data_IF_592423118535
#
_entry.id   IF_592423118535
#
_cell.length_a   1.000
_cell.length_b   1.000
_cell.length_c   1.000
_cell.angle_alpha   90.00
_cell.angle_beta   90.00
_cell.angle_gamma   90.00
#
_symmetry.space_group_name_H-M   'P 1'
#
loop_
_entity.id
_entity.type
_entity.pdbx_description
1 polymer ?
#
# COMPACT_ATOMS: atom_id res chain seq x y z
N UNK A 1 -27.45 -1.94 -8.43
CA UNK A 1 -27.25 -2.33 -6.79
C UNK A 1 -26.95 -1.34 -6.14
N UNK A 2 -27.14 -1.24 -5.01
CA UNK A 2 -26.32 -0.88 -3.43
C UNK A 2 -25.83 -1.92 -2.57
N UNK A 3 -24.88 -1.38 -2.14
CA UNK A 3 -23.82 -2.54 -1.26
C UNK A 3 -24.12 -1.94 0.10
N UNK A 4 -24.70 -2.05 1.21
CA UNK A 4 -25.08 -1.10 1.87
C UNK A 4 -23.66 -1.07 3.46
N UNK A 5 -23.00 -2.26 3.28
CA UNK A 5 -21.66 -3.03 4.04
C UNK A 5 -20.08 -2.06 3.47
N UNK A 6 -20.58 -1.58 2.01
CA UNK A 6 -19.54 -1.00 1.37
C UNK A 6 -18.94 0.19 1.97
N UNK A 7 -17.87 -0.05 2.80
CA UNK A 7 -16.87 0.87 3.57
C UNK A 7 -16.31 1.92 2.78
N UNK A 8 -16.15 3.19 3.52
CA UNK A 8 -15.50 4.32 2.19
C UNK A 8 -14.07 4.75 3.34
N UNK A 9 -13.33 5.28 2.87
CA UNK A 9 -12.01 5.56 3.88
C UNK A 9 -11.72 6.88 2.81
N UNK A 10 -11.97 8.15 3.78
CA UNK A 10 -11.55 9.69 3.56
C UNK A 10 -10.21 10.39 2.75
N UNK A 11 -9.46 9.56 4.12
CA UNK A 11 -7.82 9.43 3.96
C UNK A 11 -7.14 8.23 4.15
N UNK A 12 -6.76 7.72 3.00
CA UNK A 12 -5.63 6.66 2.94
C UNK A 12 -4.34 6.79 3.50
N UNK A 13 -4.11 8.07 3.09
CA UNK A 13 -2.64 8.47 3.68
C UNK A 13 -2.54 8.37 5.36
N UNK A 14 -3.72 9.07 6.23
CA UNK A 14 -3.72 9.29 7.32
C UNK A 14 -4.19 8.03 7.83
N UNK A 15 -4.73 6.72 7.62
CA UNK A 15 -4.93 5.55 7.97
C UNK A 15 -3.47 4.60 7.88
N UNK A 16 -2.81 4.77 6.97
CA UNK A 16 -1.32 3.78 6.85
C UNK A 16 -0.49 4.52 7.83
N UNK A 17 -0.44 6.28 7.81
CA UNK A 17 0.33 6.67 8.84
C UNK A 17 -0.20 6.37 10.43
N UNK A 18 -1.04 6.32 10.61
CA UNK A 18 -1.79 5.99 12.10
C UNK A 18 -1.50 4.41 12.25
N UNK A 19 -1.37 3.50 11.19
CA UNK A 19 -1.04 1.80 10.97
C UNK A 19 0.79 1.96 11.78
N UNK A 20 1.49 2.92 10.70
CA UNK A 20 2.85 2.86 11.02
C UNK A 20 3.23 3.44 12.79
N UNK A 21 2.44 4.36 13.03
CA UNK A 21 2.43 4.69 14.32
C UNK A 21 2.12 3.98 15.52
N UNK A 22 1.35 2.92 15.25
CA UNK A 22 0.61 2.42 16.17
C UNK A 22 1.29 1.13 16.46
N UNK A 23 2.45 0.30 15.01
CA UNK A 23 3.63 -0.51 14.92
C UNK A 23 4.72 -0.49 15.86
N UNK A 24 4.78 0.84 15.60
CA UNK A 24 5.83 1.84 16.28
C UNK A 24 5.48 1.80 17.76
N UNK A 25 4.62 2.31 18.35
CA UNK A 25 3.95 1.93 19.86
C UNK A 25 3.99 0.94 20.38
N UNK A 26 3.89 -0.47 19.58
CA UNK A 26 4.02 -1.52 19.49
C UNK A 26 5.40 -2.20 19.97
N UNK A 27 6.47 -1.34 19.99
CA UNK A 27 7.69 -1.76 19.58
C UNK A 27 8.28 -2.15 18.28
N UNK A 28 7.65 -1.66 17.20
CA UNK A 28 8.07 -1.78 15.73
C UNK A 28 9.01 -1.26 15.17
N UNK A 29 9.87 -1.57 14.53
CA UNK A 29 11.24 -0.65 13.97
C UNK A 29 10.78 -0.44 12.20
N UNK A 30 10.84 0.88 12.39
CA UNK A 30 10.55 1.08 10.48
C UNK A 30 11.65 1.32 9.86
N UNK A 31 12.27 0.59 9.13
CA UNK A 31 13.54 0.90 8.64
C UNK A 31 13.33 1.49 6.82
N UNK A 32 14.24 1.93 6.82
CA UNK A 32 14.23 2.88 5.24
C UNK A 32 15.50 1.85 4.12
N UNK A 33 14.90 1.39 3.39
CA UNK A 33 16.03 0.73 2.40
C UNK A 33 15.72 0.44 1.45
N UNK A 34 15.97 0.03 0.60
CA UNK A 34 15.82 -0.97 -1.07
C UNK A 34 16.47 -2.39 -0.60
N UNK A 35 15.45 -3.21 -0.49
CA UNK A 35 16.18 -4.90 -0.17
C UNK A 35 16.52 -5.06 -1.50
N UNK A 36 17.56 -5.61 -1.72
CA UNK A 36 18.74 -6.08 -3.45
C UNK A 36 19.04 -7.39 -3.23
N UNK A 37 18.52 -8.42 -2.07
CA UNK A 37 18.49 -9.53 -1.71
C UNK A 37 18.64 -10.01 -0.36
N UNK A 38 18.28 -11.84 -0.31
CA UNK A 38 18.47 -12.38 1.05
C UNK A 38 19.60 -13.09 1.13
N UNK A 39 20.26 -13.18 2.52
CA UNK A 39 20.84 -14.17 2.95
C UNK A 39 20.26 -15.48 3.71
N UNK A 40 20.36 -16.47 2.77
CA UNK A 40 19.59 -17.87 3.22
C UNK A 40 20.69 -19.06 3.34
N UNK A 41 20.83 -19.72 4.30
CA UNK A 41 21.54 -21.42 3.99
C UNK A 41 19.94 -22.41 3.71
N UNK A 42 19.55 -22.98 4.93
CA UNK A 42 18.51 -23.49 4.92
C UNK A 42 17.20 -23.02 5.38
N UNK A 43 17.57 -21.69 5.62
CA UNK A 43 15.90 -20.61 6.29
C UNK A 43 16.56 -19.60 5.87
N UNK A 44 15.98 -18.80 5.59
CA UNK A 44 16.15 -16.85 5.73
C UNK A 44 17.23 -16.54 7.18
N UNK A 45 18.38 -15.95 6.81
CA UNK A 45 19.16 -15.14 8.25
C UNK A 45 19.15 -13.80 8.26
N UNK A 46 19.14 -13.25 7.35
CA UNK A 46 18.60 -11.61 6.82
C UNK A 46 18.19 -11.19 5.32
N UNK A 47 17.79 -9.90 5.49
CA UNK A 47 17.75 -9.15 4.03
C UNK A 47 19.22 -8.06 3.65
N UNK A 48 19.47 -8.11 2.63
CA UNK A 48 20.53 -7.03 1.96
C UNK A 48 20.10 -5.84 1.32
N UNK A 49 20.29 -4.90 2.23
CA UNK A 49 19.96 -3.41 1.53
C UNK A 49 21.08 -2.67 0.80
N UNK A 50 20.66 -1.89 -0.64
CA UNK A 50 21.19 -1.38 -1.38
C UNK A 50 22.15 -0.77 -0.75
N UNK A 51 21.99 0.17 0.87
CA UNK A 51 23.64 0.41 0.93
C UNK A 51 24.45 -0.15 2.10
N UNK A 52 24.16 -1.62 1.66
CA UNK A 52 25.20 -2.60 2.18
C UNK A 52 24.92 -2.57 3.24
N UNK A 53 23.92 -2.03 4.22
CA UNK A 53 23.32 -2.60 5.32
C UNK A 53 23.04 -4.51 5.01
N UNK A 54 23.39 -5.31 6.51
CA UNK A 54 22.47 -6.51 6.58
C UNK A 54 21.68 -6.25 7.28
N UNK A 55 20.32 -6.67 7.48
CA UNK A 55 18.83 -6.61 8.66
C UNK A 55 18.90 -8.10 8.93
N UNK A 56 19.37 -8.37 10.19
CA UNK A 56 19.02 -10.21 10.39
C UNK A 56 17.47 -10.07 11.10
N UNK A 57 17.16 -11.07 10.25
CA UNK A 57 15.73 -11.86 10.29
C UNK A 57 15.63 -13.37 10.32
N UNK A 58 14.88 -14.12 10.37
CA UNK A 58 14.58 -15.37 10.59
C UNK A 58 13.35 -15.74 9.55
N UNK A 59 12.54 -14.81 9.60
CA UNK A 59 11.21 -14.70 8.79
C UNK A 59 11.50 -13.28 7.85
N UNK A 60 10.36 -13.57 6.86
CA UNK A 60 10.46 -12.53 5.91
C UNK A 60 8.42 -12.86 5.38
N UNK A 61 8.08 -11.84 5.60
CA UNK A 61 6.77 -11.27 4.71
C UNK A 61 7.14 -10.66 3.61
N UNK A 62 6.74 -10.92 2.28
CA UNK A 62 6.61 -9.59 1.09
C UNK A 62 5.34 -8.72 1.19
N UNK A 63 5.61 -7.91 1.30
CA UNK A 63 4.45 -6.52 1.56
C UNK A 63 4.64 -5.02 0.46
N UNK A 64 5.80 -5.53 -0.41
CA UNK A 64 6.40 -4.61 -1.66
C UNK A 64 5.33 -4.47 -2.97
N UNK A 65 3.73 -4.52 -2.19
CA UNK A 65 3.31 -4.11 -3.58
C UNK A 65 3.32 -4.49 -5.05
N UNK A 66 3.38 -4.10 -6.07
CA UNK A 66 3.97 -4.40 -7.72
C UNK A 66 5.53 -4.61 -7.21
N UNK A 67 6.09 -4.40 -6.47
CA UNK A 67 7.47 -4.47 -6.71
C UNK A 67 8.00 -6.30 -5.65
N UNK A 68 7.12 -6.84 -5.37
CA UNK A 68 6.62 -7.80 -5.00
C UNK A 68 7.19 -9.50 -5.80
N UNK A 69 7.10 -8.98 -7.05
CA UNK A 69 7.38 -10.15 -7.81
C UNK A 69 9.03 -10.26 -8.40
N UNK A 70 9.50 -9.18 -7.98
CA UNK A 70 11.19 -8.95 -8.33
C UNK A 70 11.60 -9.49 -7.19
N UNK A 71 11.47 -10.01 -5.71
CA UNK A 71 11.73 -9.61 -4.50
C UNK A 71 11.67 -11.88 -4.23
N UNK A 72 10.31 -12.04 -5.35
CA UNK A 72 9.92 -13.01 -4.79
C UNK A 72 11.03 -14.24 -5.89
N UNK A 73 11.56 -13.77 -6.72
CA UNK A 73 11.89 -14.27 -7.49
C UNK A 73 13.53 -14.37 -7.30
N UNK A 74 14.20 -13.81 -6.08
CA UNK A 74 15.25 -13.79 -5.49
C UNK A 74 14.92 -14.64 -4.49
N UNK A 75 14.24 -15.37 -4.17
CA UNK A 75 13.98 -16.23 -3.25
C UNK A 75 13.56 -17.79 -3.87
N UNK A 76 13.16 -17.92 -5.20
CA UNK A 76 13.15 -18.85 -5.90
C UNK A 76 11.60 -19.43 -5.94
N UNK A 77 10.74 -18.35 -5.50
CA UNK A 77 9.30 -18.33 -5.70
C UNK A 77 8.58 -17.27 -6.67
N UNK A 78 8.38 -17.66 -8.16
CA UNK A 78 8.13 -16.43 -8.83
C UNK A 78 6.90 -16.20 -8.48
N UNK A 79 6.21 -14.75 -8.01
CA UNK A 79 4.82 -14.99 -8.07
C UNK A 79 4.58 -14.30 -9.32
N UNK A 80 3.29 -14.22 -10.34
CA UNK A 80 2.73 -14.25 -11.22
C UNK A 80 1.94 -12.90 -11.17
N UNK A 81 2.77 -11.69 -10.88
CA UNK A 81 2.39 -10.18 -10.66
C UNK A 81 2.34 -9.46 -11.83
N UNK A 82 1.10 -9.04 -12.00
CA UNK A 82 1.43 -7.77 -13.61
C UNK A 82 1.33 -6.23 -12.74
N UNK A 83 1.87 -5.25 -13.31
CA UNK A 83 1.31 -4.12 -12.77
C UNK A 83 0.13 -3.39 -13.81
N UNK A 84 -0.84 -2.84 -12.91
CA UNK A 84 -1.94 -1.88 -13.52
C UNK A 84 -1.98 -0.70 -13.04
N UNK A 85 -2.23 0.29 -14.23
CA UNK A 85 -2.27 1.45 -13.92
C UNK A 85 -3.45 1.97 -14.18
N UNK A 86 -4.11 2.69 -12.91
CA UNK A 86 -5.74 3.33 -12.50
C UNK A 86 -5.18 4.89 -12.56
N UNK A 87 -6.08 5.41 -13.12
CA UNK A 87 -6.12 6.96 -13.39
C UNK A 87 -7.68 6.97 -12.54
N UNK A 88 -6.98 8.21 -11.10
CA UNK A 88 -8.03 9.09 -10.76
C UNK A 88 -8.11 10.63 -11.10
N UNK A 89 -9.56 11.07 -11.34
CA UNK A 89 -9.71 12.46 -11.34
C UNK A 89 -10.12 12.97 -9.87
N UNK A 90 -9.81 14.19 -9.24
CA UNK A 90 -10.51 14.40 -8.00
C UNK A 90 -11.07 16.21 -8.81
N UNK A 91 -12.34 16.06 -8.23
CA UNK A 91 -13.36 17.37 -8.52
C UNK A 91 -13.59 18.37 -7.02
N UNK A 92 -12.74 19.74 -7.35
CA UNK A 92 -12.58 20.04 -5.75
C UNK A 92 -13.42 20.48 -5.59
N UNK A 93 -14.29 20.97 -6.44
CA UNK A 93 -15.63 21.90 -6.29
C UNK A 93 -16.74 21.27 -7.30
N UNK A 94 -17.26 20.12 -6.51
CA UNK A 94 -18.44 19.72 -7.38
C UNK A 94 -19.97 20.43 -7.09
N UNK A 95 -20.94 20.53 -8.30
CA UNK A 95 -21.97 21.20 -7.78
C UNK A 95 -23.25 20.27 -7.25
N UNK A 96 -22.57 19.34 -7.04
CA UNK A 96 -23.74 17.97 -6.70
C UNK A 96 -22.74 17.36 -5.29
N UNK A 97 -23.72 16.51 -4.48
CA UNK A 97 -22.91 16.06 -3.40
C UNK A 97 -23.29 14.46 -3.44
N UNK A 98 -22.30 13.54 -3.57
CA UNK A 98 -22.70 12.22 -3.35
C UNK A 98 -22.65 11.45 -2.24
N UNK A 99 -23.41 10.49 -1.47
CA UNK A 99 -23.75 9.83 -0.60
C UNK A 99 -23.41 8.69 -0.63
N UNK A 100 -23.06 7.96 -1.63
CA UNK A 100 -22.67 6.46 -2.10
C UNK A 100 -21.70 6.42 -3.37
N UNK A 101 -20.90 5.87 -2.70
CA UNK A 101 -19.77 5.33 -4.41
C UNK A 101 -20.82 4.87 -5.76
N UNK A 102 -20.77 5.45 -6.64
CA UNK A 102 -21.23 5.23 -8.11
C UNK A 102 -19.99 4.10 -8.17
N UNK A 103 -20.03 3.02 -9.16
CA UNK A 103 -19.59 1.85 -9.79
C UNK A 103 -19.94 1.90 -11.08
N UNK A 104 -19.54 1.82 -12.11
CA UNK A 104 -19.28 1.82 -13.35
C UNK A 104 -19.22 1.02 -14.40
N UNK A 105 -19.16 -0.34 -14.47
CA UNK A 105 -18.22 -1.47 -14.90
C UNK A 105 -18.34 -1.69 -16.21
N UNK A 106 -19.25 -0.78 -16.82
CA UNK A 106 -18.87 -0.83 -18.50
C UNK A 106 -18.01 -0.33 -18.91
N UNK A 107 -17.51 1.24 -17.87
CA UNK A 107 -16.71 1.57 -18.72
C UNK A 107 -15.51 1.90 -17.58
N UNK A 108 -15.01 0.80 -16.71
CA UNK A 108 -14.18 0.16 -15.73
C UNK A 108 -13.99 1.73 -14.97
N UNK A 109 -14.95 2.51 -14.16
CA UNK A 109 -14.65 3.39 -13.58
C UNK A 109 -15.81 3.66 -12.56
N UNK A 110 -15.02 4.64 -11.44
CA UNK A 110 -15.75 4.37 -9.94
C UNK A 110 -15.58 5.78 -9.85
N UNK A 111 -16.47 6.35 -9.37
CA UNK A 111 -16.91 7.61 -8.57
C UNK A 111 -17.55 7.71 -7.02
N UNK A 112 -16.81 9.06 -6.52
CA UNK A 112 -16.81 8.39 -4.99
C UNK A 112 -16.70 10.27 -4.82
N UNK A 113 -17.57 10.62 -3.62
CA UNK A 113 -16.98 11.75 -3.15
C UNK A 113 -15.68 11.28 -2.24
N UNK A 114 -15.19 12.69 -2.40
CA UNK A 114 -14.44 12.34 -1.17
C UNK A 114 -14.45 14.18 -0.41
N UNK A 115 -14.42 14.36 0.78
CA UNK A 115 -14.67 15.54 1.48
C UNK A 115 -13.61 15.75 2.19
N UNK A 116 -12.59 16.22 1.30
CA UNK A 116 -11.05 16.73 1.95
C UNK A 116 -11.74 18.09 2.68
N UNK A 117 -11.63 18.37 4.01
CA UNK A 117 -11.49 19.57 4.52
C UNK A 117 -10.51 20.33 4.57
N UNK A 118 -9.93 21.09 3.65
CA UNK A 118 -8.71 21.95 3.02
C UNK A 118 -8.20 22.78 4.21
N UNK A 119 -9.08 22.73 5.65
CA UNK A 119 -8.60 23.73 6.70
C UNK A 119 -7.14 23.47 7.57
N UNK A 120 -6.49 22.40 6.78
CA UNK A 120 -5.11 21.95 7.99
C UNK A 120 -3.83 22.31 6.70
N UNK A 121 -3.98 23.47 5.67
CA UNK A 121 -2.88 23.41 5.02
C UNK A 121 -2.28 24.67 4.88
N UNK A 122 -1.87 25.18 6.22
CA UNK A 122 -1.83 26.76 6.51
C UNK A 122 0.27 27.08 6.67
#
# INVERSE_FOLDING_TARGET
MLFPQNRSLRDPHRLVVRLAEAFQALGGRIERGEVVGFDRSDRITALRLTDGRSLAADEVVLCAGAHTGRMSKMLGEPMPLETERGYHTQIMRPSISMGHSVIWPTRRSQDRSLFHDLRDVR
#
